data_IF_129050468515
#
_entry.id   IF_129050468515
#
_cell.length_a   1.000
_cell.length_b   1.000
_cell.length_c   1.000
_cell.angle_alpha   90.00
_cell.angle_beta   90.00
_cell.angle_gamma   90.00
#
_symmetry.space_group_name_H-M   'P 1'
#
loop_
_entity.id
_entity.type
_entity.pdbx_description
1 polymer ?
#
# COMPACT_ATOMS: atom_id res chain seq x y z
N UNK A 1 4.25 2.07 26.16
CA UNK A 1 3.55 0.92 25.43
C UNK A 1 3.36 1.49 24.01
N UNK A 2 2.98 2.11 23.25
CA UNK A 2 2.91 2.29 22.12
C UNK A 2 4.45 2.63 21.31
N UNK A 3 5.13 2.80 21.72
CA UNK A 3 7.28 3.39 21.58
C UNK A 3 7.72 1.96 21.63
N UNK A 4 6.94 1.44 22.47
CA UNK A 4 7.93 -0.34 22.59
C UNK A 4 6.99 -1.07 21.66
N UNK A 5 5.69 -1.13 20.89
CA UNK A 5 5.22 -1.78 19.99
C UNK A 5 5.77 -1.44 18.48
N UNK A 6 5.95 0.14 18.65
CA UNK A 6 6.60 0.25 17.30
C UNK A 6 7.86 0.06 17.06
N UNK A 7 8.81 0.07 17.98
CA UNK A 7 10.04 -0.38 18.41
C UNK A 7 10.88 -1.82 17.72
N UNK A 8 9.56 -2.62 18.25
CA UNK A 8 9.65 -3.90 17.57
C UNK A 8 8.88 -4.31 16.34
N UNK A 9 7.38 -3.73 15.99
CA UNK A 9 6.82 -4.32 14.85
C UNK A 9 7.73 -3.89 13.61
N UNK A 10 8.56 -2.74 13.53
CA UNK A 10 9.14 -2.16 12.65
C UNK A 10 10.42 -3.07 11.67
N UNK A 11 11.47 -3.42 13.22
CA UNK A 11 12.10 -4.45 12.55
C UNK A 11 11.15 -5.70 12.18
N UNK A 12 10.46 -6.59 12.68
CA UNK A 12 9.89 -7.63 12.56
C UNK A 12 9.28 -7.30 10.99
N UNK A 13 8.82 -5.89 10.60
CA UNK A 13 7.71 -5.43 9.63
C UNK A 13 9.09 -5.69 8.62
N UNK A 14 10.14 -5.25 8.48
CA UNK A 14 11.28 -5.18 7.56
C UNK A 14 11.56 -6.55 7.28
N UNK A 15 12.05 -7.65 8.44
CA UNK A 15 12.36 -9.03 7.97
C UNK A 15 11.24 -9.54 7.46
N UNK A 16 10.18 -9.73 7.34
CA UNK A 16 8.97 -10.03 6.72
C UNK A 16 8.90 -9.51 5.17
N UNK A 17 9.03 -8.28 4.96
CA UNK A 17 8.91 -7.63 3.55
C UNK A 17 10.57 -7.90 2.70
N UNK A 18 11.64 -8.15 3.55
CA UNK A 18 12.90 -8.78 2.98
C UNK A 18 12.52 -10.67 2.68
N UNK A 19 12.44 -11.12 3.59
CA UNK A 19 11.80 -12.38 3.62
C UNK A 19 10.55 -13.12 2.60
N UNK A 20 9.83 -12.27 2.50
CA UNK A 20 8.52 -12.42 1.61
C UNK A 20 8.20 -11.58 0.03
N UNK A 21 9.45 -10.94 -0.14
CA UNK A 21 9.48 -9.86 -0.64
C UNK A 21 8.36 -9.98 -2.22
N UNK A 22 7.93 -11.59 -2.75
CA UNK A 22 7.10 -11.95 -3.88
C UNK A 22 5.85 -12.45 -3.37
N UNK A 23 5.88 -12.96 -1.85
CA UNK A 23 4.48 -13.08 -1.33
C UNK A 23 3.66 -12.57 -0.57
N UNK A 24 4.20 -11.29 -0.55
CA UNK A 24 3.95 -9.94 0.18
C UNK A 24 3.05 -9.19 -0.91
N UNK A 25 3.86 -8.95 -1.77
CA UNK A 25 3.94 -8.38 -2.77
C UNK A 25 2.26 -8.96 -3.67
N UNK A 26 2.37 -10.39 -3.49
CA UNK A 26 1.41 -11.23 -3.93
C UNK A 26 -0.29 -11.31 -3.07
N UNK A 27 -0.24 -10.91 -1.87
CA UNK A 27 -0.87 -10.73 -0.68
C UNK A 27 -1.52 -9.16 -0.98
N UNK A 28 -0.52 -8.27 -0.69
CA UNK A 28 -0.76 -6.88 -1.32
C UNK A 28 -1.89 -6.70 -2.55
N UNK A 29 -1.14 -7.24 -3.51
CA UNK A 29 -1.51 -6.90 -5.28
C UNK A 29 -3.26 -8.15 -5.15
N UNK A 30 -3.23 -9.20 -4.70
CA UNK A 30 -4.20 -10.31 -4.56
C UNK A 30 -5.35 -10.20 -3.49
N UNK A 31 -5.06 -9.50 -2.69
CA UNK A 31 -6.04 -8.53 -1.71
C UNK A 31 -6.88 -7.54 -2.29
N UNK A 32 -8.38 -7.55 -2.68
CA UNK A 32 -9.46 -6.42 -2.78
C UNK A 32 -9.42 -5.21 -2.19
N UNK A 33 -9.41 -5.58 -1.29
CA UNK A 33 -9.26 -4.59 0.21
C UNK A 33 -8.09 -3.62 0.14
N UNK A 34 -6.98 -4.39 0.11
CA UNK A 34 -5.60 -3.26 -0.27
C UNK A 34 -5.82 -2.83 -1.82
N UNK A 35 -6.25 -3.26 -2.80
CA UNK A 35 -6.22 -2.46 -3.75
C UNK A 35 -7.35 -1.51 -3.27
N UNK A 36 -8.27 -1.28 -2.74
CA UNK A 36 -9.57 -0.37 -2.75
C UNK A 36 -8.95 0.48 -1.19
N UNK A 37 -8.01 0.59 -0.63
CA UNK A 37 -7.52 1.05 0.30
C UNK A 37 -6.26 2.07 -0.51
N UNK A 38 -5.43 0.94 -1.10
CA UNK A 38 -4.61 1.86 -2.34
C UNK A 38 -5.39 3.04 -3.01
N UNK A 39 -6.15 2.82 -3.68
CA UNK A 39 -7.15 3.40 -4.46
C UNK A 39 -7.97 4.56 -3.93
N UNK A 40 -8.21 4.31 -2.97
CA UNK A 40 -8.85 5.55 -2.14
C UNK A 40 -7.65 6.12 -1.59
N UNK A 41 -6.83 6.06 -0.91
CA UNK A 41 -5.97 6.59 -1.02
C UNK A 41 -5.41 7.89 -1.83
N UNK A 42 -5.10 7.52 -3.29
CA UNK A 42 -4.32 7.80 -4.17
C UNK A 42 -5.30 8.94 -4.69
N UNK A 43 -7.10 8.54 -4.44
CA UNK A 43 -7.85 9.52 -4.96
C UNK A 43 -8.23 10.42 -4.04
N UNK A 44 -7.86 10.76 -2.85
CA UNK A 44 -8.04 11.60 -1.94
C UNK A 44 -6.89 12.44 -2.16
N UNK A 45 -5.82 12.14 -2.94
CA UNK A 45 -4.63 13.17 -3.21
C UNK A 45 -4.78 13.78 -4.63
N UNK A 46 -5.39 15.15 -4.55
CA UNK A 46 -5.95 15.99 -5.59
C UNK A 46 -5.14 15.92 -7.08
N UNK A 47 -3.37 16.03 -6.88
CA UNK A 47 -2.28 15.81 -7.40
C UNK A 47 -2.68 14.36 -8.31
N UNK A 48 -2.91 13.40 -7.79
CA UNK A 48 -2.55 12.33 -8.32
C UNK A 48 -3.92 11.66 -8.79
N UNK A 49 -4.94 12.22 -8.39
CA UNK A 49 -6.27 12.07 -9.10
C UNK A 49 -6.60 12.40 -10.25
N UNK A 50 -6.06 13.93 -10.47
CA UNK A 50 -6.24 14.40 -11.91
C UNK A 50 -5.31 13.87 -12.82
N UNK A 51 -4.43 13.60 -12.51
CA UNK A 51 -3.51 12.45 -13.46
C UNK A 51 -3.60 11.02 -13.42
N UNK A 52 -4.10 10.09 -12.94
CA UNK A 52 -5.01 8.88 -13.10
C UNK A 52 -6.17 9.19 -13.49
N UNK A 53 -7.22 9.96 -13.49
CA UNK A 53 -8.30 10.22 -13.86
C UNK A 53 -8.04 10.64 -15.42
N UNK A 54 -7.17 11.80 -15.97
CA UNK A 54 -6.79 12.24 -17.03
C UNK A 54 -5.89 11.05 -17.75
N UNK A 55 -5.46 9.83 -17.52
CA UNK A 55 -5.04 8.80 -17.80
C UNK A 55 -5.94 7.29 -18.23
N UNK A 56 -6.92 6.73 -17.51
CA UNK A 56 -7.89 6.36 -17.23
C UNK A 56 -8.91 6.44 -17.90
N UNK A 57 -9.29 8.28 -18.07
CA UNK A 57 -10.70 8.65 -19.33
C UNK A 57 -10.01 8.93 -20.46
N UNK A 58 -8.62 9.08 -21.21
CA UNK A 58 -8.44 9.47 -22.17
C UNK A 58 -7.96 8.33 -23.43
N UNK A 59 -9.12 7.78 -23.11
CA UNK A 59 -9.27 6.42 -24.16
C UNK A 59 -10.47 6.92 -25.22
#
# INVERSE_FOLDING_TARGET
MRKLISAVVLPLAAIMLYKWRYKLLNLVLGNDSIRRMSVRAAMGMPGIRSRLLSRAFRS
#
